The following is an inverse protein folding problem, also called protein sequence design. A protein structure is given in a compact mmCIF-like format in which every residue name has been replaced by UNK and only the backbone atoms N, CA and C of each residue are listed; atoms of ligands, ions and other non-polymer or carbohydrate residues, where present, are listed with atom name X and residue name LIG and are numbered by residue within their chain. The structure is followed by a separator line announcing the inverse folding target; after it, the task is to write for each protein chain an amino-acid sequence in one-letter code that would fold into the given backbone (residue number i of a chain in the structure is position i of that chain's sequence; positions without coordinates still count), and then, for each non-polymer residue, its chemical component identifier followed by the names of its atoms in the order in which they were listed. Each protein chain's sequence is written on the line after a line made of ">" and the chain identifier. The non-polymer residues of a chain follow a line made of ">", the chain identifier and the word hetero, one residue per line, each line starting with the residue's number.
data_IF_083756026200
#
_entry.id   IF_083756026200
#
_cell.length_a   1.000
_cell.length_b   1.000
_cell.length_c   1.000
_cell.angle_alpha   90.00
_cell.angle_beta   90.00
_cell.angle_gamma   90.00
#
_symmetry.space_group_name_H-M   'P 1'
#
loop_
_entity.id
_entity.type
_entity.pdbx_description
1 polymer ?
#
# COMPACT_ATOMS: atom_id res chain seq x y z
N UNK A 1 -17.55 -7.71 -4.23
CA UNK A 1 -16.86 -7.27 -2.81
C UNK A 1 -15.64 -7.53 -3.08
N UNK A 2 -14.40 -6.21 -2.80
CA UNK A 2 -13.34 -6.12 -2.67
C UNK A 2 -12.51 -6.83 -1.82
N UNK A 3 -11.28 -7.43 -2.38
CA UNK A 3 -10.59 -8.12 -1.63
C UNK A 3 -9.20 -7.22 -1.15
N UNK A 4 -9.37 -6.25 -1.27
CA UNK A 4 -8.65 -5.28 -1.57
C UNK A 4 -9.22 -3.67 -0.86
N UNK A 5 -8.46 -2.86 0.00
CA UNK A 5 -9.50 -2.00 0.53
C UNK A 5 -8.73 -1.18 1.55
N UNK A 6 -8.89 0.08 0.88
CA UNK A 6 -8.33 1.39 1.81
C UNK A 6 -9.32 1.75 2.76
N UNK A 7 -8.53 1.51 4.35
CA UNK A 7 -9.49 1.73 5.32
C UNK A 7 -9.26 2.92 6.40
N UNK A 8 -8.41 3.94 6.21
CA UNK A 8 -8.14 4.77 7.07
C UNK A 8 -7.49 6.34 6.59
N UNK A 9 -7.50 6.88 6.23
CA UNK A 9 -6.12 7.61 5.60
C UNK A 9 -5.97 9.40 6.81
N UNK A 10 -4.49 9.03 7.25
CA UNK A 10 -4.68 10.45 8.05
C UNK A 10 -3.02 11.02 7.79
N UNK A 11 -2.26 11.89 8.94
CA UNK A 11 -1.01 12.36 8.30
C UNK A 11 0.10 11.86 8.74
N UNK A 12 -0.45 10.37 8.88
CA UNK A 12 1.09 9.69 9.30
C UNK A 12 1.40 8.77 8.06
N UNK A 13 -0.07 8.01 7.09
CA UNK A 13 0.08 6.90 6.62
C UNK A 13 -1.73 6.43 6.57
N UNK A 14 -1.31 5.07 5.72
CA UNK A 14 -2.80 4.75 5.53
C UNK A 14 -3.22 3.27 6.06
N UNK A 15 -4.30 2.88 6.53
CA UNK A 15 -4.46 1.23 6.92
C UNK A 15 -4.88 0.65 5.39
N UNK A 16 -4.26 -0.29 5.07
CA UNK A 16 -5.11 -1.76 3.69
C UNK A 16 -5.05 -2.47 4.17
N UNK A 17 -6.10 -2.95 4.09
CA UNK A 17 -7.08 -4.38 4.11
C UNK A 17 -6.62 -4.81 3.06
N UNK A 18 -6.08 -6.06 3.04
CA UNK A 18 -6.05 -6.85 2.09
C UNK A 18 -6.18 -8.80 2.17
N UNK A 19 -6.71 -8.76 1.79
CA UNK A 19 -7.58 -11.05 2.37
C UNK A 19 -7.82 -11.04 3.75
N UNK A 20 -8.22 -10.13 4.36
CA UNK A 20 -8.63 -10.37 5.71
C UNK A 20 -7.29 -10.10 6.75
N UNK A 21 -6.69 -9.27 6.58
CA UNK A 21 -5.55 -8.39 6.92
C UNK A 21 -5.50 -6.80 7.02
N UNK A 22 -5.02 -6.44 7.90
CA UNK A 22 -4.51 -5.20 7.51
C UNK A 22 -3.31 -4.76 8.22
N UNK A 23 -2.92 -3.51 7.29
CA UNK A 23 -1.45 -3.37 7.53
C UNK A 23 -1.11 -1.85 6.86
N UNK A 24 -0.31 -1.40 7.96
CA UNK A 24 -0.08 0.53 8.15
C UNK A 24 0.55 0.46 7.42
N UNK A 25 0.22 1.61 6.22
CA UNK A 25 1.51 2.08 5.40
C UNK A 25 1.83 3.63 5.85
N UNK A 26 3.12 3.85 6.41
CA UNK A 26 3.34 5.09 7.04
C UNK A 26 3.83 5.90 5.71
N UNK A 27 3.82 7.49 5.25
CA UNK A 27 3.98 7.73 4.64
C UNK A 27 6.20 7.81 4.59
N UNK A 28 6.34 7.47 5.81
CA UNK A 28 8.25 7.75 5.71
C UNK A 28 8.33 6.87 5.23
N UNK A 29 7.84 5.34 4.72
CA UNK A 29 8.26 4.49 4.06
C UNK A 29 7.99 4.09 2.84
N UNK A 30 6.49 4.89 2.22
CA UNK A 30 6.31 4.95 1.30
C UNK A 30 5.63 6.18 0.72
N UNK A 31 6.81 7.09 0.72
CA UNK A 31 7.01 8.45 0.13
C UNK A 31 5.72 8.96 -1.02
N UNK A 32 5.64 7.96 -1.84
CA UNK A 32 4.47 8.12 -3.15
C UNK A 32 3.32 8.36 -2.81
N UNK A 33 3.18 8.07 -2.02
CA UNK A 33 1.44 8.32 -1.26
C UNK A 33 1.21 9.48 -0.69
N UNK A 34 2.58 10.23 0.40
CA UNK A 34 2.35 11.81 1.19
C UNK A 34 1.57 12.56 0.67
N UNK A 35 1.54 12.97 -0.86
CA UNK A 35 1.05 14.04 -1.85
C UNK A 35 0.00 13.42 -2.58
N UNK A 36 -0.62 12.14 -2.40
CA UNK A 36 -1.27 11.87 -3.59
C UNK A 36 -2.72 12.17 -3.27
N UNK A 37 -3.49 12.44 -4.39
CA UNK A 37 -4.94 12.43 -3.83
C UNK A 37 -5.79 11.36 -3.01
N UNK A 38 -6.33 11.65 -2.08
CA UNK A 38 -7.59 10.64 -1.81
C UNK A 38 -8.01 9.39 -2.58
N UNK A 39 -8.53 9.63 -3.89
CA UNK A 39 -8.84 9.12 -4.54
C UNK A 39 -8.04 8.59 -5.71
N UNK A 40 -6.78 8.75 -5.69
CA UNK A 40 -5.59 7.84 -6.05
C UNK A 40 -5.29 6.71 -5.37
N UNK A 41 -4.81 7.18 -4.06
CA UNK A 41 -5.49 5.55 -3.13
C UNK A 41 -5.96 5.24 -2.73
N UNK A 42 -7.15 5.68 -3.21
CA UNK A 42 -8.35 4.40 -2.83
C UNK A 42 -8.34 3.43 -4.44
N UNK A 43 -7.91 3.94 -5.19
CA UNK A 43 -7.80 3.55 -6.25
C UNK A 43 -6.95 2.04 -6.58
N UNK A 44 -7.26 1.18 -5.80
CA UNK A 44 -5.85 0.47 -5.72
C UNK A 44 -6.46 -1.32 -6.21
N UNK A 45 -5.72 -2.26 -6.50
CA UNK A 45 -5.69 -3.77 -7.50
C UNK A 45 -5.11 -4.55 -6.68
N UNK A 46 -5.62 -5.70 -6.39
CA UNK A 46 -4.73 -6.76 -6.27
C UNK A 46 -4.77 -7.77 -7.41
N UNK A 47 -3.66 -8.09 -7.90
CA UNK A 47 -3.26 -8.44 -8.53
C UNK A 47 -2.64 -9.96 -8.35
N UNK A 48 -3.29 -11.32 -9.18
CA UNK A 48 -2.58 -12.18 -8.78
C UNK A 48 -2.33 -12.47 -7.02
N UNK A 49 -3.77 -11.99 -6.62
CA UNK A 49 -3.24 -12.35 -4.96
C UNK A 49 -2.74 -12.30 -3.95
N UNK A 50 -0.99 -11.50 -4.47
CA UNK A 50 0.11 -10.61 -3.84
C UNK A 50 0.48 -9.69 -4.30
N UNK A 51 0.09 -8.96 -5.63
CA UNK A 51 0.85 -7.86 -6.60
C UNK A 51 -0.35 -6.47 -6.16
N UNK A 52 -0.06 -5.13 -5.13
CA UNK A 52 -0.83 -4.42 -4.94
C UNK A 52 -0.41 -3.34 -6.27
N UNK A 53 -1.20 -2.66 -6.83
CA UNK A 53 -1.24 -1.81 -8.46
C UNK A 53 -2.04 -0.33 -7.73
N UNK A 54 -1.17 0.59 -7.48
CA UNK A 54 -2.03 1.78 -7.47
C UNK A 54 -2.15 2.45 -9.32
N UNK A 55 -2.61 2.01 -10.50
CA UNK A 55 -2.92 2.68 -11.11
C UNK A 55 -2.23 4.15 -11.13
N UNK A 56 -3.19 5.27 -10.66
CA UNK A 56 -3.41 6.77 -10.64
C UNK A 56 -1.89 6.97 -10.28
N UNK A 57 -0.90 6.40 -9.76
CA UNK A 57 0.33 7.06 -8.75
C UNK A 57 1.21 6.05 -9.08
N UNK A 58 0.71 4.87 -10.33
CA UNK A 58 2.03 3.81 -10.75
C UNK A 58 2.87 3.15 -9.70
N UNK A 59 2.67 3.04 -8.78
CA UNK A 59 3.07 2.96 -7.81
C UNK A 59 2.81 0.82 -7.42
N UNK A 60 3.82 0.08 -7.14
CA UNK A 60 3.65 -1.16 -7.49
C UNK A 60 4.50 -1.98 -5.86
N UNK A 61 3.55 -2.33 -5.22
CA UNK A 61 4.20 -3.28 -4.00
C UNK A 61 3.45 -4.98 -4.12
N UNK A 62 4.53 -5.81 -3.27
CA UNK A 62 3.67 -7.23 -3.09
C UNK A 62 3.22 -7.26 -1.89
N UNK A 63 2.31 -7.95 -1.27
CA UNK A 63 2.28 -8.09 -0.32
C UNK A 63 3.08 -8.79 0.88
N UNK A 64 4.10 -9.82 -0.09
CA UNK A 64 5.09 -10.29 1.13
C UNK A 64 5.86 -9.06 1.57
N UNK A 65 5.90 -7.92 0.91
CA UNK A 65 7.05 -6.92 1.49
C UNK A 65 6.29 -6.14 2.63
N UNK A 66 4.89 -6.50 2.95
CA UNK A 66 4.14 -5.45 4.11
C UNK A 66 3.96 -7.06 4.71
N UNK A 67 4.58 -8.27 5.21
CA UNK A 67 3.99 -8.70 5.69
C UNK A 67 5.72 -8.88 6.68
N UNK A 68 6.39 -8.80 6.18
CA UNK A 68 7.70 -8.61 6.38
C UNK A 68 8.70 -7.67 6.05
N UNK A 69 8.01 -6.59 6.95
CA UNK A 69 8.89 -5.29 6.87
C UNK A 69 10.17 -5.04 7.01
N UNK A 70 10.51 -5.94 8.07
CA UNK A 70 12.60 -5.95 8.73
C UNK A 70 13.38 -6.33 7.18
N UNK A 71 12.65 -6.99 6.46
CA UNK A 71 13.56 -6.95 5.40
C UNK A 71 13.22 -6.09 4.10
N UNK A 72 12.29 -5.84 3.86
CA UNK A 72 11.48 -5.16 2.71
C UNK A 72 12.23 -3.33 2.77
N UNK A 73 12.29 -2.63 3.84
CA UNK A 73 12.69 -1.38 3.85
C UNK A 73 14.17 -1.26 2.90
N UNK A 74 14.70 -2.49 3.09
CA UNK A 74 16.34 -2.31 2.50
C UNK A 74 16.21 -2.14 1.19
N UNK A 75 14.93 -2.76 0.40
CA UNK A 75 15.08 -3.04 -0.78
C UNK A 75 14.52 -1.71 -1.42
N UNK A 76 13.52 -0.96 -0.71
CA UNK A 76 12.90 0.12 -1.43
C UNK A 76 14.12 1.14 -1.33
N UNK A 77 15.21 1.45 -0.66
CA UNK A 77 16.04 2.28 -0.84
C UNK A 77 17.13 2.17 -1.50
N UNK A 78 17.08 2.81 -2.63
CA UNK A 78 17.57 2.81 -3.95
C UNK A 78 19.32 4.17 -3.21
#
# INVERSE_FOLDING_TARGET
>A
MSRIEVLNIDSHGFWLYVRGKEYFLPYGEYPWFKEAKIADINNVELLHDFHIHWPGLDVDLSLTSLEDPGKTPLVYRP
#
